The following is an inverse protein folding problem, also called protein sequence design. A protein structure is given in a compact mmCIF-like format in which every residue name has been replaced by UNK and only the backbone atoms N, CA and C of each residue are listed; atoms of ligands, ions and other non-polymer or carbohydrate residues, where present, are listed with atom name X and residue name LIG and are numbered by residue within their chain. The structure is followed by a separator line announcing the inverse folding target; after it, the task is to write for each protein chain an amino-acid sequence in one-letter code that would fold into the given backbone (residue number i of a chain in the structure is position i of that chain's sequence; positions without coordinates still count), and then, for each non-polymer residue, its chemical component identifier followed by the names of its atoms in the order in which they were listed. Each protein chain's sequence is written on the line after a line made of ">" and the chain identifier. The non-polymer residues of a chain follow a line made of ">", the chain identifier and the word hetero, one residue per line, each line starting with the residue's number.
data_IF_766095395505
#
_entry.id   IF_766095395505
#
_cell.length_a   1.000
_cell.length_b   1.000
_cell.length_c   1.000
_cell.angle_alpha   90.00
_cell.angle_beta   90.00
_cell.angle_gamma   90.00
#
_symmetry.space_group_name_H-M   'P 1'
#
loop_
_entity.id
_entity.type
_entity.pdbx_description
1 polymer ?
#
# COMPACT_ATOMS: atom_id res chain seq x y z
N UNK A 1 21.39 18.40 4.00
CA UNK A 1 20.04 19.41 4.79
C UNK A 1 20.17 18.33 5.95
N UNK A 2 19.99 19.16 7.17
CA UNK A 2 19.80 18.63 8.62
C UNK A 2 17.87 18.85 8.81
N UNK A 3 17.52 17.26 9.13
CA UNK A 3 16.41 17.29 9.53
C UNK A 3 15.95 17.19 10.97
N UNK A 4 16.74 17.50 12.01
CA UNK A 4 16.73 17.59 13.05
C UNK A 4 17.34 16.52 13.81
N UNK A 5 16.97 16.55 15.02
CA UNK A 5 16.87 15.18 16.09
C UNK A 5 16.17 14.18 15.88
N UNK A 6 16.69 12.83 15.89
CA UNK A 6 15.63 11.83 15.52
C UNK A 6 14.98 11.40 16.94
N UNK A 7 13.60 10.84 16.73
CA UNK A 7 12.89 10.73 17.51
C UNK A 7 13.02 9.35 18.16
N UNK A 8 13.61 9.10 19.24
CA UNK A 8 13.79 7.72 19.96
C UNK A 8 12.91 6.60 19.87
N UNK A 9 11.26 6.59 19.54
CA UNK A 9 10.55 5.70 19.38
C UNK A 9 10.21 5.85 18.14
N UNK A 10 10.65 6.41 16.94
CA UNK A 10 10.80 6.34 15.61
C UNK A 10 11.53 5.38 15.08
N UNK A 11 12.88 5.05 15.97
CA UNK A 11 14.11 4.80 15.56
C UNK A 11 14.04 2.94 14.76
N UNK A 12 13.30 2.43 15.79
CA UNK A 12 12.71 0.69 15.44
C UNK A 12 12.52 1.22 13.63
N UNK A 13 11.21 1.98 13.63
CA UNK A 13 10.67 1.67 12.11
C UNK A 13 12.03 2.12 10.95
N UNK A 14 12.60 2.92 11.21
CA UNK A 14 13.62 3.64 10.87
C UNK A 14 14.69 3.05 10.35
N UNK A 15 15.19 2.13 11.32
CA UNK A 15 16.31 1.17 11.28
C UNK A 15 15.94 -0.28 10.51
N UNK A 16 14.59 -0.33 10.37
CA UNK A 16 14.16 -1.49 9.65
C UNK A 16 13.58 -1.05 8.00
N UNK A 17 13.32 -0.04 7.69
CA UNK A 17 13.66 0.68 6.47
C UNK A 17 14.81 0.76 6.11
N UNK A 18 15.94 0.97 6.63
CA UNK A 18 17.18 1.45 5.94
C UNK A 18 18.00 -0.24 5.69
N UNK A 19 17.75 -0.96 6.94
CA UNK A 19 18.65 -1.93 7.46
C UNK A 19 17.97 -3.32 6.26
N UNK A 20 16.93 -3.58 7.10
CA UNK A 20 16.14 -4.61 6.10
C UNK A 20 15.39 -4.40 4.43
N UNK A 21 14.59 -3.42 4.76
CA UNK A 21 13.35 -3.15 3.95
C UNK A 21 14.87 -3.19 2.74
N UNK A 22 15.71 -1.87 2.75
CA UNK A 22 16.52 -1.09 1.37
C UNK A 22 17.84 -1.68 1.83
N UNK A 23 18.00 -2.45 2.36
CA UNK A 23 19.12 -3.43 2.96
C UNK A 23 20.47 -2.03 2.51
N UNK A 24 20.43 -0.85 2.90
CA UNK A 24 21.45 0.37 2.68
C UNK A 24 22.95 -0.13 3.54
N UNK A 25 23.73 -0.01 2.36
CA UNK A 25 25.56 -0.61 2.53
C UNK A 25 26.42 0.56 3.50
N UNK A 26 27.48 0.10 3.96
CA UNK A 26 28.42 1.11 4.30
C UNK A 26 28.92 2.06 2.88
N UNK A 27 29.21 3.42 3.01
CA UNK A 27 29.24 3.76 1.65
C UNK A 27 28.54 4.32 0.22
N UNK A 28 27.23 3.64 0.81
CA UNK A 28 26.54 4.22 -0.62
C UNK A 28 25.61 5.34 0.03
N UNK A 29 25.19 5.93 -1.35
CA UNK A 29 24.89 7.36 -1.24
C UNK A 29 23.21 7.49 -1.21
N UNK A 30 22.45 7.60 -0.54
CA UNK A 30 20.74 7.68 -0.48
C UNK A 30 20.61 9.05 -0.82
N UNK A 31 19.56 9.49 -1.80
CA UNK A 31 18.61 10.84 -1.64
C UNK A 31 17.61 10.78 -0.79
N UNK A 32 17.02 11.07 0.58
CA UNK A 32 15.95 11.67 1.31
C UNK A 32 15.69 12.34 0.90
N UNK A 33 14.55 12.29 0.80
CA UNK A 33 13.43 13.48 0.30
C UNK A 33 12.56 13.76 1.31
N UNK A 34 11.86 14.94 2.05
CA UNK A 34 11.04 15.09 2.94
C UNK A 34 10.03 16.26 2.65
N UNK A 35 9.08 16.54 3.36
CA UNK A 35 7.98 17.63 3.54
C UNK A 35 8.28 18.19 4.98
N UNK A 36 7.91 19.25 5.22
CA UNK A 36 7.90 19.72 6.81
C UNK A 36 6.81 18.64 7.57
N UNK A 37 5.67 18.42 6.85
CA UNK A 37 5.06 17.24 8.18
C UNK A 37 5.77 15.76 8.32
N UNK A 38 6.69 15.48 7.06
CA UNK A 38 7.67 14.13 7.39
C UNK A 38 8.83 14.77 7.97
N UNK A 39 9.29 15.21 8.68
CA UNK A 39 10.65 16.01 8.83
C UNK A 39 10.85 15.18 9.99
N UNK A 40 10.09 14.52 10.91
CA UNK A 40 10.63 13.95 12.30
C UNK A 40 10.91 12.32 11.85
N UNK A 41 10.26 12.36 10.82
CA UNK A 41 10.44 10.62 9.89
C UNK A 41 11.71 10.30 9.20
N UNK A 42 12.11 11.48 8.47
CA UNK A 42 13.55 11.90 7.41
C UNK A 42 14.57 12.22 8.81
N UNK A 43 14.47 12.86 10.01
CA UNK A 43 15.45 13.04 10.54
C UNK A 43 15.34 11.06 11.40
N UNK A 44 15.18 10.67 12.07
CA UNK A 44 14.77 9.38 12.55
C UNK A 44 15.58 8.49 11.15
N UNK A 45 15.02 8.56 9.80
CA UNK A 45 15.75 7.81 8.63
C UNK A 45 17.11 8.11 8.60
N UNK A 46 17.53 9.54 8.28
CA UNK A 46 18.56 10.05 8.41
C UNK A 46 19.81 9.41 9.80
N UNK A 47 19.09 9.62 10.67
CA UNK A 47 20.45 8.45 11.98
C UNK A 47 20.39 7.33 11.75
N UNK A 48 19.95 6.33 10.80
CA UNK A 48 19.48 4.84 10.80
C UNK A 48 20.99 4.86 9.81
N UNK A 49 20.46 6.09 8.96
CA UNK A 49 21.14 5.90 7.38
C UNK A 49 22.92 6.02 7.87
N UNK A 50 22.96 7.13 9.02
CA UNK A 50 24.14 7.74 9.98
C UNK A 50 24.83 6.23 10.98
N UNK A 51 24.33 5.70 11.50
CA UNK A 51 24.50 4.18 11.62
C UNK A 51 25.02 3.22 10.86
N UNK A 52 24.33 3.50 9.78
CA UNK A 52 24.96 2.27 8.77
C UNK A 52 26.30 2.51 7.73
N UNK A 53 26.48 3.84 8.05
CA UNK A 53 27.42 4.84 7.83
C UNK A 53 27.46 4.86 6.01
N UNK A 54 26.31 5.12 5.72
CA UNK A 54 25.77 5.74 4.34
C UNK A 54 25.95 7.03 4.25
N UNK A 55 26.29 7.16 2.82
CA UNK A 55 26.66 8.66 2.87
C UNK A 55 24.53 9.46 2.08
N UNK A 56 24.66 10.92 3.10
CA UNK A 56 22.92 10.98 2.42
C UNK A 56 22.65 12.54 1.79
N UNK A 57 22.15 13.09 1.14
CA UNK A 57 21.52 14.38 0.81
C UNK A 57 20.35 14.03 0.86
N UNK A 58 20.26 15.40 1.87
CA UNK A 58 18.41 15.43 2.44
C UNK A 58 18.07 16.81 1.35
N UNK A 59 16.74 16.44 1.16
CA UNK A 59 15.71 17.56 0.52
C UNK A 59 14.70 17.67 1.69
N UNK A 60 14.72 19.07 1.72
CA UNK A 60 12.96 19.31 1.90
C UNK A 60 12.35 20.30 0.96
N UNK A 61 11.48 19.83 0.66
CA UNK A 61 10.52 20.00 -0.65
C UNK A 61 9.93 21.65 -0.35
N UNK A 62 9.66 22.02 0.87
CA UNK A 62 9.75 23.59 0.96
C UNK A 62 10.61 24.13 0.94
N UNK A 63 11.35 24.14 0.77
CA UNK A 63 13.11 24.87 0.15
C UNK A 63 12.96 25.37 -1.45
N UNK A 64 12.34 24.25 -1.77
CA UNK A 64 12.36 24.56 -3.34
C UNK A 64 11.21 25.43 -3.76
N UNK A 65 9.97 25.93 -3.04
CA UNK A 65 8.52 26.64 -3.16
C UNK A 65 7.36 25.59 -2.57
N UNK A 66 6.72 26.84 -2.88
CA UNK A 66 5.38 26.15 -2.25
C UNK A 66 4.82 25.39 -2.79
N UNK A 67 3.80 24.55 -1.83
CA UNK A 67 3.29 23.15 -2.12
C UNK A 67 1.51 23.45 -2.17
N UNK A 68 0.88 22.69 -3.04
CA UNK A 68 1.27 21.61 -4.02
C UNK A 68 2.29 22.02 -5.26
N UNK A 69 3.27 20.65 -5.17
CA UNK A 69 4.51 21.11 -6.61
C UNK A 69 3.84 20.74 -7.53
N UNK A 70 3.94 21.91 -8.81
CA UNK A 70 3.61 21.86 -10.54
C UNK A 70 4.46 20.82 -10.69
N UNK A 71 5.97 21.24 -10.20
CA UNK A 71 6.94 20.12 -10.92
C UNK A 71 7.99 19.05 -9.86
N UNK A 72 8.49 18.24 -10.37
CA UNK A 72 9.76 17.35 -9.18
C UNK A 72 10.90 18.77 -9.46
N UNK A 73 11.50 19.10 -7.94
CA UNK A 73 12.25 19.72 -7.94
C UNK A 73 13.85 19.17 -8.93
N UNK A 74 14.50 20.06 -9.90
CA UNK A 74 15.32 19.55 -10.64
C UNK A 74 16.71 19.24 -9.62
N UNK A 75 17.24 19.58 -8.69
CA UNK A 75 18.09 18.88 -7.92
C UNK A 75 17.85 17.56 -6.73
N UNK A 76 16.56 17.79 -6.84
CA UNK A 76 16.06 16.24 -6.40
C UNK A 76 16.46 15.06 -7.79
N UNK A 77 15.71 15.35 -8.73
CA UNK A 77 15.64 14.41 -10.02
C UNK A 77 17.37 14.06 -10.35
N UNK A 78 18.26 15.56 -10.05
CA UNK A 78 20.04 15.40 -10.29
C UNK A 78 20.59 14.34 -9.23
N UNK A 79 19.95 14.76 -7.88
CA UNK A 79 20.47 13.44 -6.82
C UNK A 79 20.21 12.07 -7.37
N UNK A 80 19.34 11.96 -7.65
CA UNK A 80 18.27 10.34 -7.80
C UNK A 80 19.48 10.04 -9.26
N UNK A 81 19.71 10.72 -9.87
CA UNK A 81 20.83 10.25 -10.49
C UNK A 81 22.09 9.02 -10.68
N UNK A 82 22.63 9.94 -9.69
CA UNK A 82 23.37 9.36 -8.87
C UNK A 82 23.69 8.92 -7.49
N UNK A 83 22.71 8.35 -6.99
CA UNK A 83 22.25 7.97 -5.74
C UNK A 83 22.15 6.38 -6.21
N UNK A 84 22.51 5.54 -4.95
CA UNK A 84 22.53 3.78 -5.23
C UNK A 84 21.04 3.55 -4.20
N UNK A 85 20.59 4.67 -3.85
CA UNK A 85 19.11 4.28 -2.58
C UNK A 85 18.16 6.06 -2.90
N UNK A 86 17.00 5.69 -3.07
CA UNK A 86 16.33 7.04 -2.78
C UNK A 86 15.47 6.69 -1.39
N UNK A 87 14.61 7.51 -1.06
CA UNK A 87 13.68 7.40 -0.13
C UNK A 87 12.88 8.36 -0.11
N UNK A 88 12.04 8.66 0.00
CA UNK A 88 10.92 9.70 -0.34
C UNK A 88 9.80 9.69 0.63
N UNK A 89 9.58 10.11 2.00
CA UNK A 89 8.50 10.86 3.26
C UNK A 89 8.08 11.93 2.92
N UNK A 90 6.82 11.65 2.77
CA UNK A 90 5.74 13.24 2.33
C UNK A 90 4.62 12.85 2.90
N UNK A 91 3.96 13.87 2.73
CA UNK A 91 2.78 14.46 2.70
C UNK A 91 2.06 14.52 1.23
N UNK A 92 0.57 13.26 0.76
CA UNK A 92 0.48 13.69 -0.78
C UNK A 92 -0.46 15.22 -0.40
N UNK A 93 -0.13 15.88 -1.67
CA UNK A 93 -1.16 16.77 -1.49
C UNK A 93 -2.09 16.86 -3.14
N UNK A 94 -2.95 17.35 -3.28
CA UNK A 94 -3.73 17.18 -4.48
C UNK A 94 -3.18 18.07 -5.48
N UNK A 95 -2.65 17.89 -6.64
CA UNK A 95 -2.23 18.49 -7.85
C UNK A 95 -0.53 17.69 -8.20
N UNK A 96 -0.09 17.01 -6.85
CA UNK A 96 1.95 16.94 -6.31
C UNK A 96 1.72 15.35 -7.75
N UNK A 97 0.74 14.46 -8.02
CA UNK A 97 0.97 13.02 -8.21
C UNK A 97 2.12 13.09 -9.63
N UNK A 98 1.83 14.48 -10.85
CA UNK A 98 2.98 14.50 -11.82
C UNK A 98 4.15 14.41 -11.24
N UNK A 99 4.12 15.73 -10.39
CA UNK A 99 6.05 15.47 -9.69
C UNK A 99 6.06 14.43 -9.07
N UNK A 100 5.41 13.64 -8.10
CA UNK A 100 6.05 12.46 -7.95
C UNK A 100 6.33 11.49 -8.78
N UNK A 101 5.57 11.16 -9.89
CA UNK A 101 5.91 10.23 -10.47
C UNK A 101 6.99 10.52 -11.50
N UNK A 102 7.65 11.86 -11.96
CA UNK A 102 8.80 12.35 -12.45
C UNK A 102 9.92 11.44 -11.57
N UNK A 103 9.73 12.05 -10.11
CA UNK A 103 10.73 10.96 -9.59
C UNK A 103 10.62 9.48 -9.71
N UNK A 104 9.87 8.73 -9.55
CA UNK A 104 9.75 7.62 -9.99
C UNK A 104 10.00 6.92 -11.56
N UNK A 105 9.82 7.89 -12.76
CA UNK A 105 10.46 8.14 -13.38
C UNK A 105 12.12 7.64 -13.72
N UNK A 106 12.22 8.51 -12.86
CA UNK A 106 13.78 8.53 -12.32
C UNK A 106 14.79 7.08 -12.03
N UNK A 107 13.91 7.18 -10.52
CA UNK A 107 13.68 5.51 -10.11
C UNK A 107 13.90 4.24 -11.18
N UNK A 108 13.01 3.98 -11.98
CA UNK A 108 12.58 3.21 -12.32
C UNK A 108 13.90 2.88 -13.64
N UNK A 109 14.11 4.24 -14.02
CA UNK A 109 14.95 4.23 -15.27
C UNK A 109 16.45 4.47 -14.84
N UNK A 110 16.58 4.82 -13.82
CA UNK A 110 18.16 4.37 -13.05
C UNK A 110 18.14 2.64 -12.36
N UNK A 111 17.26 2.17 -12.29
CA UNK A 111 16.94 0.81 -11.14
C UNK A 111 17.73 1.06 -10.32
N UNK A 112 17.17 2.15 -9.44
CA UNK A 112 17.85 1.98 -7.66
C UNK A 112 16.80 1.88 -6.89
N UNK A 113 17.44 1.21 -5.91
CA UNK A 113 16.62 0.82 -4.47
C UNK A 113 15.29 1.79 -4.47
N UNK A 114 14.33 1.85 -3.94
CA UNK A 114 13.34 3.12 -3.51
C UNK A 114 12.60 2.90 -3.09
N UNK A 115 12.41 3.31 -1.45
CA UNK A 115 11.51 3.48 -0.82
C UNK A 115 10.53 4.95 -0.95
N UNK A 116 9.24 4.02 -0.97
CA UNK A 116 8.04 5.32 -1.37
C UNK A 116 7.11 5.58 -0.48
N UNK A 117 7.80 6.55 0.44
CA UNK A 117 7.12 6.42 1.95
C UNK A 117 5.90 7.31 2.07
N UNK A 118 4.97 8.02 0.94
CA UNK A 118 3.90 8.99 0.90
C UNK A 118 2.87 8.63 1.60
N UNK A 119 2.69 9.64 2.44
CA UNK A 119 1.53 9.51 3.40
C UNK A 119 2.35 9.13 4.68
N UNK A 120 3.48 9.05 4.76
CA UNK A 120 3.96 8.27 6.90
C UNK A 120 3.97 9.02 7.48
N UNK A 121 3.11 8.62 8.41
CA UNK A 121 3.28 9.11 9.85
C UNK A 121 4.04 8.99 11.02
N UNK A 122 4.23 9.55 11.70
CA UNK A 122 5.30 8.80 13.21
C UNK A 122 4.66 7.62 13.71
N UNK A 123 2.71 7.18 13.33
CA UNK A 123 2.45 6.34 14.05
C UNK A 123 2.28 5.21 13.33
N UNK A 124 2.76 5.24 11.88
CA UNK A 124 3.02 3.95 10.74
C UNK A 124 4.72 4.08 11.28
N UNK A 125 5.20 4.80 11.49
CA UNK A 125 6.46 4.12 11.55
C UNK A 125 6.77 3.48 12.96
N UNK A 126 5.96 3.96 14.11
CA UNK A 126 5.66 2.70 15.35
C UNK A 126 4.64 1.83 14.85
N UNK A 127 4.28 1.32 14.11
CA UNK A 127 3.51 0.00 13.79
C UNK A 127 3.99 -0.71 12.31
N UNK A 128 3.69 -0.30 11.11
CA UNK A 128 3.77 -1.57 10.29
C UNK A 128 5.48 -1.49 9.71
N UNK A 129 6.01 -0.29 10.25
CA UNK A 129 7.38 -0.42 9.77
C UNK A 129 8.00 -0.90 10.93
N UNK A 130 7.26 -1.37 11.88
CA UNK A 130 8.59 -2.43 12.90
C UNK A 130 7.76 -3.61 12.45
N UNK A 131 7.32 -4.32 11.85
CA UNK A 131 6.94 -5.42 11.10
C UNK A 131 8.57 -6.51 11.20
N UNK A 132 8.36 -7.70 11.36
CA UNK A 132 9.41 -8.69 10.62
C UNK A 132 9.02 -8.71 9.38
N UNK A 133 9.73 -7.63 8.24
CA UNK A 133 9.54 -7.93 6.99
C UNK A 133 10.70 -8.95 5.75
N UNK A 134 11.06 -10.17 6.61
CA UNK A 134 11.55 -11.28 6.17
C UNK A 134 10.13 -12.66 6.57
N UNK A 135 9.59 -12.27 7.55
CA UNK A 135 8.62 -12.93 7.64
C UNK A 135 7.08 -12.63 6.71
N UNK A 136 7.14 -10.72 6.98
CA UNK A 136 6.22 -10.90 5.72
C UNK A 136 6.38 -11.19 4.81
N UNK A 137 7.62 -11.27 3.84
CA UNK A 137 8.27 -11.42 2.30
C UNK A 137 7.68 -13.20 2.55
N UNK A 138 8.21 -14.51 3.37
CA UNK A 138 7.46 -15.52 3.39
C UNK A 138 6.60 -15.56 3.34
N UNK A 139 5.41 -14.91 4.49
CA UNK A 139 4.04 -15.17 4.24
C UNK A 139 3.65 -14.83 2.48
N UNK A 140 3.90 -13.76 2.17
CA UNK A 140 3.51 -13.06 1.00
C UNK A 140 4.04 -14.44 -0.34
N UNK A 141 5.16 -14.88 0.15
CA UNK A 141 5.38 -15.41 -0.95
C UNK A 141 4.61 -16.92 -0.95
N UNK A 142 4.71 -17.36 0.18
CA UNK A 142 3.41 -18.80 0.58
C UNK A 142 1.88 -18.25 0.01
N UNK A 143 1.67 -17.33 0.01
CA UNK A 143 0.00 -16.95 -0.93
C UNK A 143 0.36 -16.78 -2.02
N UNK A 144 1.38 -16.28 -2.38
CA UNK A 144 1.47 -15.84 -3.91
C UNK A 144 1.32 -17.17 -4.68
N UNK A 145 2.63 -18.03 -4.29
CA UNK A 145 2.09 -19.74 -4.88
C UNK A 145 1.37 -20.46 -4.93
N UNK A 146 0.04 -20.08 -3.56
CA UNK A 146 -0.96 -20.86 -3.38
C UNK A 146 -1.69 -20.33 -4.30
N UNK A 147 -2.16 -18.53 -4.89
CA UNK A 147 -2.98 -18.23 -5.88
C UNK A 147 -2.85 -18.82 -6.66
N UNK A 148 -1.53 -18.54 -7.45
CA UNK A 148 -1.16 -18.83 -8.73
C UNK A 148 -1.37 -20.45 -9.33
N UNK A 149 -1.89 -20.91 -8.37
CA UNK A 149 -2.68 -22.67 -8.58
C UNK A 149 -4.12 -22.61 -8.32
N UNK A 150 -4.90 -21.79 -7.34
CA UNK A 150 -5.84 -21.30 -6.98
C UNK A 150 -6.69 -21.03 -8.52
N UNK A 151 -8.00 -21.59 -8.05
CA UNK A 151 -9.48 -21.79 -9.11
C UNK A 151 -10.42 -20.62 -8.19
N UNK A 152 -10.47 -20.32 -6.82
CA UNK A 152 -11.41 -19.83 -6.55
C UNK A 152 -10.71 -18.77 -4.67
N UNK A 153 -11.36 -18.06 -4.34
CA UNK A 153 -11.07 -17.35 -3.29
C UNK A 153 -12.60 -16.73 -2.35
N UNK A 154 -12.85 -17.76 -1.58
CA UNK A 154 -14.32 -17.15 -0.91
C UNK A 154 -13.30 -16.34 0.43
N UNK A 155 -14.25 -15.16 0.62
CA UNK A 155 -14.18 -14.55 1.77
C UNK A 155 -15.94 -14.17 2.59
N UNK A 156 -15.48 -14.17 3.79
CA UNK A 156 -16.62 -13.80 4.93
C UNK A 156 -16.39 -12.92 5.86
N UNK A 157 -17.19 -12.34 6.56
CA UNK A 157 -17.30 -11.13 7.33
C UNK A 157 -18.35 -11.68 8.43
N UNK A 158 -18.47 -10.98 9.85
CA UNK A 158 -19.41 -11.13 11.14
C UNK A 158 -20.41 -9.41 10.16
N UNK A 159 -19.68 -8.98 9.77
CA UNK A 159 -20.22 -8.04 9.12
C UNK A 159 -21.16 -8.04 7.84
N UNK A 160 -21.22 -8.89 7.49
CA UNK A 160 -22.14 -9.15 5.93
C UNK A 160 -21.38 -9.41 4.77
N UNK A 161 -19.65 -9.56 5.06
CA UNK A 161 -19.41 -10.19 3.61
C UNK A 161 -19.35 -11.24 3.24
N UNK A 162 -19.87 -11.80 2.32
CA UNK A 162 -19.82 -12.70 1.96
C UNK A 162 -19.50 -12.54 0.25
N UNK A 163 -18.17 -12.39 -0.47
CA UNK A 163 -17.57 -12.90 -1.86
C UNK A 163 -17.23 -14.65 -2.15
N UNK A 164 -17.21 -14.70 -3.31
CA UNK A 164 -16.50 -15.31 -4.33
C UNK A 164 -15.97 -14.94 -5.39
N UNK A 165 -14.55 -14.99 -5.42
CA UNK A 165 -13.70 -14.62 -5.80
C UNK A 165 -13.08 -15.76 -7.33
N UNK A 166 -13.04 -15.64 -8.61
CA UNK A 166 -12.28 -16.43 -9.51
C UNK A 166 -11.23 -15.62 -10.43
N UNK A 167 -9.88 -16.38 -10.61
CA UNK A 167 -8.79 -15.89 -11.26
C UNK A 167 -8.56 -16.43 -12.61
N UNK A 168 -8.18 -15.34 -13.25
CA UNK A 168 -7.51 -15.90 -14.46
C UNK A 168 -6.02 -16.30 -14.54
N UNK A 169 -5.06 -17.32 -15.18
CA UNK A 169 -4.18 -18.00 -14.72
C UNK A 169 -3.39 -16.98 -15.87
N UNK A 170 -3.75 -16.31 -16.60
CA UNK A 170 -2.70 -15.38 -18.25
C UNK A 170 -2.82 -13.88 -17.08
N UNK A 171 -3.25 -13.34 -16.06
CA UNK A 171 -2.83 -12.33 -14.79
C UNK A 171 -1.85 -12.87 -13.75
N UNK A 172 -1.02 -12.00 -13.33
CA UNK A 172 0.10 -12.08 -12.50
C UNK A 172 -0.46 -11.68 -11.38
N UNK A 173 0.12 -12.83 -10.17
CA UNK A 173 -0.32 -12.39 -8.78
C UNK A 173 1.29 -11.21 -8.52
N UNK A 174 0.93 -10.05 -8.10
CA UNK A 174 1.81 -9.25 -7.80
C UNK A 174 2.38 -9.21 -6.19
N UNK A 175 3.60 -9.54 -5.77
CA UNK A 175 4.10 -9.55 -4.35
C UNK A 175 4.75 -7.76 -3.92
N UNK A 176 4.65 -7.11 -3.19
CA UNK A 176 5.30 -6.29 -2.10
C UNK A 176 5.41 -6.32 -0.75
N UNK A 177 6.43 -6.82 -0.81
CA UNK A 177 6.63 -7.33 0.61
C UNK A 177 7.69 -6.54 1.65
N UNK A 178 7.87 -5.42 1.06
CA UNK A 178 8.92 -4.57 1.39
C UNK A 178 10.66 -4.79 1.56
N UNK A 179 10.67 -5.87 1.16
CA UNK A 179 12.37 -6.55 0.61
C UNK A 179 12.57 -5.46 -1.25
N UNK A 180 12.95 -4.41 -0.73
CA UNK A 180 12.75 -3.33 -1.67
C UNK A 180 14.77 -4.35 -2.70
N UNK A 181 14.43 -3.99 -4.06
CA UNK A 181 15.40 -4.28 -4.85
C UNK A 181 15.62 -3.45 -6.35
N UNK A 182 16.61 -3.69 -6.89
CA UNK A 182 16.82 -2.47 -8.35
C UNK A 182 15.55 -2.07 -9.09
N UNK A 183 15.15 -3.69 -9.33
CA UNK A 183 13.94 -3.98 -10.20
C UNK A 183 12.56 -3.53 -9.97
N UNK A 184 12.48 -3.46 -8.68
CA UNK A 184 11.13 -3.10 -7.77
C UNK A 184 10.88 -2.30 -6.81
N UNK A 185 10.78 -0.40 -6.79
CA UNK A 185 10.50 -0.17 -5.93
C UNK A 185 9.48 -0.49 -5.05
N UNK A 186 8.88 -0.01 -4.04
CA UNK A 186 7.88 -0.30 -2.77
C UNK A 186 7.15 1.16 -2.51
N UNK A 187 6.42 1.01 -1.93
CA UNK A 187 6.12 1.76 -1.18
C UNK A 187 6.34 1.07 0.44
N UNK A 188 6.33 1.82 1.50
CA UNK A 188 6.98 1.23 3.15
C UNK A 188 5.97 2.09 3.98
N UNK A 189 5.10 1.27 4.64
CA UNK A 189 5.35 -0.12 4.95
C UNK A 189 4.48 -1.13 4.06
N UNK A 190 5.20 -1.93 3.66
CA UNK A 190 4.84 -3.13 2.96
C UNK A 190 3.85 -3.79 3.29
N UNK A 191 3.69 -5.48 2.96
CA UNK A 191 3.47 -6.57 2.90
C UNK A 191 1.98 -6.81 2.41
N UNK A 192 1.73 -6.85 0.94
CA UNK A 192 0.73 -7.46 0.05
C UNK A 192 1.06 -7.70 -0.97
N UNK A 193 -0.05 -8.90 -1.18
CA UNK A 193 0.06 -9.87 -2.52
C UNK A 193 -1.26 -9.52 -3.38
N UNK A 194 -1.57 -9.21 -4.59
CA UNK A 194 -2.41 -8.66 -5.15
C UNK A 194 -2.55 -9.43 -6.87
N UNK A 195 -3.56 -9.14 -7.09
CA UNK A 195 -3.90 -9.09 -8.43
C UNK A 195 -5.15 -8.86 -9.09
N UNK A 196 -5.91 -8.93 -10.35
CA UNK A 196 -7.20 -8.31 -11.02
C UNK A 196 -7.70 -10.14 -11.04
N UNK A 197 -8.78 -10.51 -10.29
CA UNK A 197 -9.29 -11.19 -10.39
C UNK A 197 -10.34 -11.15 -11.73
N UNK A 198 -10.86 -12.25 -12.09
CA UNK A 198 -11.71 -12.68 -13.36
C UNK A 198 -12.98 -12.23 -12.92
N UNK A 199 -13.74 -12.92 -12.17
CA UNK A 199 -14.72 -12.40 -11.75
C UNK A 199 -14.71 -12.22 -10.36
N UNK A 200 -15.54 -11.31 -9.78
CA UNK A 200 -15.73 -11.45 -8.19
C UNK A 200 -17.57 -11.16 -8.14
N UNK A 201 -18.35 -12.03 -7.32
CA UNK A 201 -19.34 -12.32 -6.73
C UNK A 201 -20.05 -12.06 -5.58
N UNK A 202 -21.04 -11.20 -4.90
CA UNK A 202 -21.31 -10.99 -3.71
C UNK A 202 -21.74 -9.74 -3.10
N UNK A 203 -21.90 -9.73 -2.04
CA UNK A 203 -21.63 -8.77 -0.91
C UNK A 203 -20.76 -8.33 -0.67
N UNK A 204 -19.69 -7.02 -0.40
CA UNK A 204 -18.75 -6.85 0.21
C UNK A 204 -19.16 -5.45 1.37
N UNK A 205 -18.83 -5.76 2.60
CA UNK A 205 -19.10 -4.90 3.49
C UNK A 205 -17.78 -3.97 4.06
N UNK A 206 -17.52 -2.55 3.43
CA UNK A 206 -16.53 -2.36 4.04
C UNK A 206 -16.65 -1.10 5.05
N UNK A 207 -16.22 -2.09 6.47
CA UNK A 207 -16.25 -1.35 7.74
C UNK A 207 -15.07 -0.99 8.04
N UNK A 208 -14.09 -0.91 7.04
CA UNK A 208 -13.02 0.05 7.65
C UNK A 208 -12.52 1.49 6.87
N UNK A 209 -11.66 1.30 6.46
CA UNK A 209 -11.06 2.10 5.13
C UNK A 209 -11.43 1.92 3.75
N UNK A 210 -11.95 3.25 3.27
CA UNK A 210 -12.38 3.57 2.03
C UNK A 210 -11.55 4.38 1.35
N UNK A 211 -10.53 4.13 0.54
CA UNK A 211 -9.35 4.85 0.33
C UNK A 211 -9.19 6.18 0.65
N UNK A 212 -8.05 6.92 0.62
CA UNK A 212 -7.79 8.11 1.09
C UNK A 212 -8.56 9.24 1.19
N UNK A 213 -8.98 9.63 0.09
CA UNK A 213 -10.29 10.39 -0.25
C UNK A 213 -11.61 9.99 0.63
N UNK A 214 -11.76 9.08 0.80
CA UNK A 214 -13.18 9.20 0.92
C UNK A 214 -13.18 9.02 3.08
N UNK A 215 -11.73 7.70 3.09
CA UNK A 215 -11.33 8.41 4.75
C UNK A 215 -11.03 9.08 5.24
N UNK A 216 -10.32 10.33 4.60
CA UNK A 216 -10.21 11.80 4.87
C UNK A 216 -11.80 12.66 4.86
N UNK A 217 -13.00 12.31 4.41
CA UNK A 217 -13.87 13.01 4.70
C UNK A 217 -14.44 12.22 5.51
N UNK A 218 -14.55 11.12 5.29
CA UNK A 218 -15.79 10.59 6.65
C UNK A 218 -15.40 9.35 7.40
N UNK A 219 -13.75 9.56 7.43
CA UNK A 219 -13.29 8.62 8.17
C UNK A 219 -13.32 7.01 8.55
N UNK A 220 -13.39 6.52 9.55
CA UNK A 220 -13.56 4.72 9.48
C UNK A 220 -14.75 4.47 9.54
N UNK A 221 -14.87 3.95 8.42
CA UNK A 221 -16.27 3.31 8.57
C UNK A 221 -17.10 2.25 9.52
N UNK A 222 -16.45 1.83 10.74
CA UNK A 222 -16.84 0.61 11.61
C UNK A 222 -18.24 1.39 12.37
N UNK A 223 -18.68 2.35 12.76
CA UNK A 223 -19.82 2.39 13.24
C UNK A 223 -21.18 3.14 11.85
N UNK A 224 -20.45 3.15 10.67
CA UNK A 224 -21.25 3.53 9.27
C UNK A 224 -20.86 2.59 8.07
N UNK A 225 -20.85 0.97 8.36
CA UNK A 225 -20.53 0.71 7.40
C UNK A 225 -20.95 1.16 6.00
N UNK A 226 -20.55 0.60 5.03
CA UNK A 226 -20.87 0.43 3.44
C UNK A 226 -20.99 -1.15 2.76
N UNK A 227 -22.38 -1.47 2.43
CA UNK A 227 -22.82 -2.34 2.15
C UNK A 227 -22.47 -2.33 0.15
N UNK A 228 -21.53 -3.18 -0.19
CA UNK A 228 -20.90 -3.02 -1.58
C UNK A 228 -22.07 -4.54 -2.65
N UNK A 229 -23.19 -4.22 -3.74
CA UNK A 229 -23.34 -5.53 -4.03
C UNK A 229 -22.21 -5.28 -5.49
N UNK A 230 -21.75 -6.79 -5.55
CA UNK A 230 -20.86 -6.71 -6.87
C UNK A 230 -21.53 -8.19 -7.48
N UNK A 231 -22.08 -7.72 -8.54
CA UNK A 231 -21.99 -8.90 -9.97
C UNK A 231 -21.28 -8.66 -10.69
N UNK A 232 -20.10 -10.04 -11.47
CA UNK A 232 -19.41 -10.25 -12.33
C UNK A 232 -18.43 -9.35 -12.52
N UNK A 233 -17.88 -8.62 -11.12
CA UNK A 233 -16.98 -8.07 -10.66
C UNK A 233 -17.11 -6.39 -11.08
N UNK A 234 -18.34 -6.32 -11.40
CA UNK A 234 -18.76 -4.97 -11.13
C UNK A 234 -19.86 -4.24 -10.18
N UNK A 235 -19.68 -3.50 -9.84
CA UNK A 235 -20.30 -2.86 -8.49
C UNK A 235 -22.06 -2.17 -9.26
N UNK A 236 -22.81 -2.78 -8.54
CA UNK A 236 -24.33 -2.75 -9.06
C UNK A 236 -25.11 -2.24 -8.03
N UNK A 237 -24.43 -1.70 -6.91
CA UNK A 237 -25.49 -1.37 -5.68
C UNK A 237 -24.41 -1.24 -4.70
N UNK A 238 -24.88 0.34 -3.83
CA UNK A 238 -24.13 0.94 -2.33
C UNK A 238 -25.22 1.20 -1.54
N UNK A 239 -24.92 0.36 -0.57
CA UNK A 239 -26.15 0.79 0.81
C UNK A 239 -25.40 1.33 1.73
N UNK A 240 -25.85 2.40 2.34
CA UNK A 240 -24.72 3.26 3.56
C UNK A 240 -25.84 3.64 4.10
N UNK A 241 -25.77 4.07 5.63
CA UNK A 241 -26.83 4.77 6.33
C UNK A 241 -26.24 6.17 6.11
N UNK A 242 -25.16 6.60 5.78
CA UNK A 242 -24.81 8.01 5.16
C UNK A 242 -24.88 8.01 3.95
N UNK A 243 -26.05 8.55 3.87
CA UNK A 243 -26.74 9.08 2.29
C UNK A 243 -25.67 9.78 1.46
N UNK A 244 -25.11 10.80 1.88
CA UNK A 244 -23.80 11.62 1.44
C UNK A 244 -22.53 10.62 0.57
N UNK A 245 -22.11 9.66 1.12
CA UNK A 245 -21.55 8.73 1.30
C UNK A 245 -21.50 7.52 0.29
N UNK A 246 -22.60 7.04 0.21
CA UNK A 246 -23.25 6.32 -0.57
C UNK A 246 -23.64 7.12 -2.14
N UNK A 247 -24.00 7.96 -1.85
CA UNK A 247 -24.37 8.61 -3.48
C UNK A 247 -22.69 9.14 -4.17
N UNK A 248 -21.61 9.86 -3.23
CA UNK A 248 -20.43 10.01 -3.66
C UNK A 248 -19.58 8.86 -4.34
N UNK A 249 -19.72 7.87 -3.34
CA UNK A 249 -18.68 6.42 -3.55
C UNK A 249 -19.65 5.49 -5.32
N UNK A 250 -20.60 5.83 -4.97
CA UNK A 250 -21.50 5.49 -6.35
C UNK A 250 -20.98 6.04 -7.57
N UNK A 251 -20.67 7.35 -7.60
CA UNK A 251 -20.38 8.36 -8.83
C UNK A 251 -18.79 8.18 -9.05
N UNK A 252 -18.41 8.30 -7.78
CA UNK A 252 -16.91 7.94 -8.19
C UNK A 252 -16.20 6.46 -8.67
N UNK A 253 -17.55 5.60 -8.12
CA UNK A 253 -16.86 4.20 -9.32
C UNK A 253 -17.96 4.01 -10.28
N UNK A 254 -18.16 5.29 -11.01
CA UNK A 254 -18.89 5.08 -12.45
C UNK A 254 -18.49 6.62 -13.13
N UNK A 255 -16.84 7.25 -12.71
CA UNK A 255 -16.22 7.98 -13.31
C UNK A 255 -15.66 7.60 -14.76
N UNK A 256 -15.41 6.91 -15.44
CA UNK A 256 -15.24 6.18 -16.45
C UNK A 256 -16.01 4.51 -16.45
N UNK A 257 -15.52 4.22 -18.12
CA UNK A 257 -15.94 2.71 -18.05
C UNK A 257 -15.71 1.62 -17.04
N UNK A 258 -14.74 2.01 -16.55
CA UNK A 258 -14.03 1.01 -15.95
C UNK A 258 -13.95 1.38 -14.20
N UNK A 259 -14.65 2.53 -13.80
CA UNK A 259 -14.50 2.85 -12.63
C UNK A 259 -15.45 2.19 -11.61
N UNK A 260 -16.04 1.24 -11.96
CA UNK A 260 -17.11 -0.04 -11.33
C UNK A 260 -16.67 -1.18 -11.14
N UNK A 261 -15.42 -1.59 -11.81
CA UNK A 261 -15.00 -3.30 -12.18
C UNK A 261 -13.89 -3.04 -10.83
N UNK A 262 -14.01 -4.58 -10.21
CA UNK A 262 -13.15 -4.52 -9.08
C UNK A 262 -11.38 -4.87 -10.12
N UNK A 263 -10.84 -3.94 -9.47
CA UNK A 263 -9.17 -4.15 -10.23
C UNK A 263 -8.71 -4.60 -9.68
N UNK A 264 -8.77 -4.64 -7.99
CA UNK A 264 -7.77 -5.60 -7.65
C UNK A 264 -8.19 -6.42 -6.30
N UNK A 265 -7.54 -7.50 -5.76
CA UNK A 265 -7.93 -8.26 -4.57
C UNK A 265 -6.56 -8.56 -4.02
N UNK A 266 -6.55 -8.31 -3.16
CA UNK A 266 -5.27 -8.28 -2.36
C UNK A 266 -5.48 -8.77 -1.30
N UNK A 267 -4.25 -9.47 -0.58
CA UNK A 267 -3.70 -10.06 0.50
C UNK A 267 -2.94 -8.99 1.32
N UNK A 268 -3.53 -8.06 2.40
CA UNK A 268 -2.61 -7.59 3.60
C UNK A 268 -1.57 -8.60 4.18
N UNK A 269 -0.46 -8.27 4.92
CA UNK A 269 0.37 -9.32 5.21
C UNK A 269 1.82 -8.98 5.71
N UNK A 270 1.05 -7.75 6.29
CA UNK A 270 1.97 -6.91 7.48
C UNK A 270 1.47 -7.65 8.71
N UNK A 271 1.67 -8.41 9.53
CA UNK A 271 1.69 -8.87 10.93
C UNK A 271 2.09 -8.40 11.93
N UNK A 272 3.19 -7.76 11.48
CA UNK A 272 3.18 -6.08 12.56
C UNK A 272 2.23 -5.34 13.28
N UNK A 273 1.28 -5.19 12.14
CA UNK A 273 -0.07 -4.49 12.28
C UNK A 273 -0.82 -5.27 13.23
N UNK A 274 -1.06 -4.27 14.45
CA UNK A 274 -2.38 -4.51 15.61
C UNK A 274 -3.09 -3.79 15.46
N UNK A 275 -3.51 -2.92 14.23
CA UNK A 275 -4.87 -2.65 14.33
C UNK A 275 -4.84 -1.02 13.19
N UNK A 276 -6.19 -0.81 12.50
CA UNK A 276 -6.11 0.35 11.46
C UNK A 276 -6.43 1.31 11.75
N UNK A 277 -5.56 2.31 11.33
CA UNK A 277 -5.59 3.98 11.50
C UNK A 277 -5.70 4.95 10.86
N UNK A 278 -6.92 3.89 10.03
CA UNK A 278 -7.62 5.47 8.79
C UNK A 278 -6.42 5.72 7.65
N UNK A 279 -5.39 5.34 7.72
CA UNK A 279 -4.21 5.54 6.43
C UNK A 279 -3.98 4.49 5.52
N UNK A 280 -4.58 4.81 4.50
CA UNK A 280 -4.75 3.77 3.36
C UNK A 280 -3.62 2.46 3.39
N UNK A 281 -2.13 3.97 3.13
CA UNK A 281 -0.82 3.19 3.09
C UNK A 281 -0.40 2.23 3.62
N UNK A 282 -0.82 1.92 5.00
CA UNK A 282 -0.77 1.30 6.27
C UNK A 282 -1.88 0.14 6.01
N UNK A 283 -3.42 0.39 6.33
CA UNK A 283 -4.51 -0.28 6.45
C UNK A 283 -4.67 -1.08 5.69
N UNK A 284 -4.39 -1.39 4.47
CA UNK A 284 -4.66 -2.04 3.25
C UNK A 284 -3.30 -2.91 3.34
N UNK A 285 -2.24 -3.07 4.13
CA UNK A 285 -1.44 -3.73 4.63
C UNK A 285 -1.93 -4.82 5.67
N UNK A 286 -2.89 -4.31 6.36
CA UNK A 286 -3.60 -5.43 7.54
C UNK A 286 -3.81 -6.84 6.93
N UNK A 287 -3.38 -7.78 8.46
CA UNK A 287 -3.65 -9.00 7.63
C UNK A 287 -5.36 -9.17 7.46
N UNK A 288 -5.33 -9.45 6.06
CA UNK A 288 -6.30 -9.66 5.61
C UNK A 288 -6.75 -10.04 4.10
N UNK A 289 -7.82 -9.70 3.26
CA UNK A 289 -8.04 -8.89 1.87
C UNK A 289 -8.96 -8.42 2.08
N UNK A 290 -8.58 -7.13 1.30
CA UNK A 290 -9.36 -6.27 0.42
C UNK A 290 -9.68 -6.38 -0.75
N UNK A 291 -10.41 -5.31 -1.29
CA UNK A 291 -10.78 -5.07 -2.99
C UNK A 291 -10.50 -3.67 -3.27
N UNK A 292 -10.05 -3.40 -4.41
CA UNK A 292 -10.06 -2.04 -5.41
C UNK A 292 -10.98 -2.12 -6.65
N UNK A 293 -11.92 -0.72 -6.71
CA UNK A 293 -12.50 -0.51 -7.62
C UNK A 293 -11.85 0.06 -8.90
N UNK A 294 -11.52 -0.04 -9.94
CA UNK A 294 -11.14 1.24 -10.55
C UNK A 294 -9.87 0.55 -11.48
N UNK A 295 -8.90 1.39 -11.67
CA UNK A 295 -7.74 0.32 -12.30
C UNK A 295 -6.65 -0.38 -11.74
N UNK A 296 -6.32 -1.34 -12.59
CA UNK A 296 -6.36 -3.00 -12.38
C UNK A 296 -4.51 -3.36 -11.82
N UNK A 297 -3.66 -1.80 -11.94
CA UNK A 297 -2.55 -1.93 -12.38
C UNK A 297 -1.89 -2.63 -13.29
N UNK A 298 -2.56 -2.69 -14.36
CA UNK A 298 -2.27 -3.37 -15.79
C UNK A 298 -0.83 -3.59 -16.08
N UNK A 299 0.32 -2.67 -15.42
CA UNK A 299 1.42 -2.84 -16.20
C UNK A 299 1.78 -3.63 -15.23
N UNK A 300 1.40 -4.22 -13.98
CA UNK A 300 1.88 -5.55 -12.84
C UNK A 300 1.46 -6.43 -13.02
N UNK A 301 -0.31 -6.33 -13.03
CA UNK A 301 -1.30 -7.51 -13.03
C UNK A 301 -1.42 -8.20 -14.83
N UNK A 302 -1.02 -7.35 -15.89
CA UNK A 302 -1.19 -7.80 -17.18
C UNK A 302 -2.48 -7.66 -17.19
N UNK A 303 -3.62 -7.08 -16.57
CA UNK A 303 -4.80 -6.79 -16.87
C UNK A 303 -5.07 -6.27 -18.60
N UNK A 304 -5.83 -5.65 -19.20
CA UNK A 304 -5.75 -5.05 -20.58
C UNK A 304 -6.52 -3.98 -20.48
N UNK A 305 -7.08 -3.29 -19.41
CA UNK A 305 -8.01 -2.56 -19.54
C UNK A 305 -7.51 -1.21 -18.65
N UNK A 306 -7.96 -0.10 -18.58
CA UNK A 306 -7.86 1.05 -17.78
C UNK A 306 -8.99 1.48 -17.06
N UNK A 307 -8.74 2.42 -15.47
CA UNK A 307 -9.37 3.39 -15.06
C UNK A 307 -8.63 4.60 -14.71
N UNK A 308 -9.61 5.68 -14.70
CA UNK A 308 -8.83 6.90 -14.25
C UNK A 308 -8.87 6.99 -12.43
N UNK A 309 -9.87 5.93 -12.10
CA UNK A 309 -9.95 5.65 -10.58
C UNK A 309 -9.02 4.76 -9.84
N UNK A 310 -8.93 4.73 -8.89
CA UNK A 310 -8.72 3.32 -8.08
C UNK A 310 -9.17 3.57 -6.58
N UNK A 311 -10.02 2.91 -5.98
CA UNK A 311 -10.06 2.96 -4.46
C UNK A 311 -10.81 1.67 -3.78
N UNK A 312 -9.69 1.31 -3.11
CA UNK A 312 -9.63 0.70 -1.96
C UNK A 312 -11.00 0.24 -0.91
N UNK A 313 -11.14 -0.62 -0.81
CA UNK A 313 -12.32 -1.41 0.67
C UNK A 313 -11.90 -2.13 1.43
N UNK A 314 -12.11 -1.70 2.60
CA UNK A 314 -11.13 -2.66 3.20
C UNK A 314 -12.46 -3.25 4.49
N UNK A 315 -12.01 -4.50 4.88
CA UNK A 315 -12.92 -4.86 5.75
C UNK A 315 -11.84 -5.81 6.77
N UNK A 316 -12.87 -5.83 7.93
CA UNK A 316 -12.55 -6.18 8.93
C UNK A 316 -12.72 -7.80 9.92
N UNK A 317 -11.60 -8.10 10.36
CA UNK A 317 -12.00 -9.77 11.07
C UNK A 317 -12.70 -10.89 9.82
N UNK A 318 -11.96 -10.72 8.64
CA UNK A 318 -12.60 -11.85 8.00
C UNK A 318 -11.53 -13.01 7.84
N UNK A 319 -12.84 -13.85 7.33
CA UNK A 319 -11.98 -15.36 7.05
C UNK A 319 -12.04 -15.43 5.48
N UNK A 320 -11.05 -16.34 5.45
CA UNK A 320 -10.94 -16.71 3.76
C UNK A 320 -10.30 -17.85 3.49
N UNK A 321 -10.70 -18.78 2.35
CA UNK A 321 -10.94 -19.70 2.12
C UNK A 321 -9.92 -19.55 0.55
N UNK A 322 -8.66 -20.39 0.42
CA UNK A 322 -8.37 -20.14 -0.86
C UNK A 322 -8.65 -22.06 -1.36
N UNK A 323 -9.65 -21.53 -2.47
CA UNK A 323 -10.49 -23.25 -2.94
C UNK A 323 -11.12 -23.79 -1.40
N UNK A 324 -10.65 -25.24 -0.94
CA UNK A 324 -10.89 -25.27 0.37
C UNK A 324 -10.54 -25.23 1.38
N UNK A 325 -9.24 -24.41 1.13
CA UNK A 325 -8.42 -24.46 2.54
C UNK A 325 -8.73 -22.82 2.71
N UNK A 326 -8.99 -23.34 4.09
CA UNK A 326 -9.14 -21.63 5.15
C UNK A 326 -7.64 -21.25 5.55
N UNK A 327 -7.38 -20.29 4.92
CA UNK A 327 -6.15 -19.83 5.51
C UNK A 327 -5.88 -18.20 5.81
N UNK A 328 -7.21 -17.69 6.51
CA UNK A 328 -7.69 -16.81 7.38
C UNK A 328 -8.69 -17.41 8.13
N UNK A 329 -8.56 -16.72 9.51
CA UNK A 329 -9.80 -17.27 10.64
C UNK A 329 -9.80 -16.12 11.37
N UNK A 330 -10.86 -15.58 11.68
CA UNK A 330 -11.20 -14.35 12.16
C UNK A 330 -10.13 -13.31 12.32
N UNK A 331 -9.78 -12.74 10.86
CA UNK A 331 -8.55 -11.75 10.63
C UNK A 331 -7.39 -12.28 10.98
N UNK A 332 -7.08 -13.90 11.16
CA UNK A 332 -5.74 -14.44 11.78
C UNK A 332 -5.41 -15.07 10.73
N UNK A 333 -3.84 -15.01 10.13
CA UNK A 333 -3.71 -16.14 8.97
C UNK A 333 -3.42 -17.91 10.11
N UNK A 334 -3.56 -18.46 9.58
CA UNK A 334 -3.39 -19.97 9.80
C UNK A 334 -2.19 -20.15 9.27
N UNK A 335 -0.69 -19.81 10.08
CA UNK A 335 0.01 -19.99 9.37
C UNK A 335 1.21 -21.33 9.27
N UNK A 336 0.70 -21.96 10.53
CA UNK A 336 0.54 -23.58 10.17
C UNK A 336 0.50 -24.26 8.86
N UNK A 337 -0.80 -23.73 8.19
CA UNK A 337 -1.71 -24.36 7.00
C UNK A 337 -0.68 -23.79 5.59
N UNK A 338 -0.15 -22.78 5.75
CA UNK A 338 1.02 -21.76 5.21
C UNK A 338 2.65 -22.10 4.87
N UNK A 339 2.86 -23.53 6.13
CA UNK A 339 4.39 -24.17 6.04
C UNK A 339 4.85 -22.86 6.48
N UNK A 340 4.52 -22.11 7.50
CA UNK A 340 4.99 -20.99 8.56
C UNK A 340 4.95 -20.78 9.68
N UNK A 341 6.07 -21.82 10.00
CA UNK A 341 6.08 -22.26 11.97
C UNK A 341 7.25 -21.28 12.32
#
# INVERSE_FOLDING_TARGET
>A
MNFGSPQTDLMPGARNAVETCLAVRPGEHVALIADEASRAVAASIAAALDDRRALYTGFLLEDFGPRPMGAAPAAVLAALETADVGVMCMTPQPGELGARMAIVRVVERRQIRYAHMVGVTPEIMQQGMRADYKMVDRLSDSLRERMLRAETLTLKTEAGTKIAAHFDRGLDWVKTSGLISPRYWSNLPAGEVFTTPATVDGTFVCDATAGDHFNGKYGDLQSTPMTLEIKGARLVGVECERKDLEKEFWEYCHTDENSDRVGELAFGTNLGLSEMIGILLQDEKFPGVHIAFGDPYGSQTHADWKSKTHVDVLTRNCNVWIDDDQVIKNGRYQLAHLGLS
#
